data_IF_603258740217
#
_entry.id   IF_603258740217
#
_cell.length_a   1.000
_cell.length_b   1.000
_cell.length_c   1.000
_cell.angle_alpha   90.00
_cell.angle_beta   90.00
_cell.angle_gamma   90.00
#
_symmetry.space_group_name_H-M   'P 1'
#
loop_
_entity.id
_entity.type
_entity.pdbx_description
1 polymer ?
#
# COMPACT_ATOMS: atom_id res chain seq x y z
N UNK A 1 -7.30 -10.53 -8.95
CA UNK A 1 -7.97 -10.45 -7.93
C UNK A 1 -8.59 -11.99 -8.20
N UNK A 2 -9.86 -11.96 -8.45
CA UNK A 2 -10.98 -12.73 -8.38
C UNK A 2 -10.32 -14.60 -8.61
N UNK A 3 -9.81 -14.24 -9.70
CA UNK A 3 -8.85 -15.65 -10.74
C UNK A 3 -8.21 -16.16 -9.35
N UNK A 4 -7.06 -15.35 -9.05
CA UNK A 4 -6.23 -15.71 -7.46
C UNK A 4 -6.74 -15.68 -6.29
N UNK A 5 -8.14 -15.58 -6.10
CA UNK A 5 -8.73 -15.77 -4.14
C UNK A 5 -7.78 -15.02 -3.77
N UNK A 6 -7.69 -13.57 -4.38
CA UNK A 6 -7.04 -12.01 -3.41
C UNK A 6 -5.57 -12.92 -2.65
N UNK A 7 -5.20 -13.53 -3.34
CA UNK A 7 -3.64 -14.54 -2.91
C UNK A 7 -2.75 -13.12 -3.06
N UNK A 8 -2.13 -12.83 -2.37
CA UNK A 8 -0.99 -11.30 -3.02
C UNK A 8 0.37 -12.11 -3.86
N UNK A 9 0.48 -13.16 -3.42
CA UNK A 9 1.63 -13.75 -4.22
C UNK A 9 1.51 -14.04 -5.42
N UNK A 10 0.15 -14.76 -5.34
CA UNK A 10 -0.19 -15.06 -6.64
C UNK A 10 -0.41 -14.28 -7.70
N UNK A 11 -1.28 -13.40 -7.28
CA UNK A 11 -1.46 -12.16 -8.00
C UNK A 11 -0.43 -11.17 -8.57
N UNK A 12 0.58 -10.69 -7.68
CA UNK A 12 2.00 -10.56 -7.68
C UNK A 12 2.94 -10.88 -9.23
N UNK A 13 3.15 -12.63 -9.23
CA UNK A 13 3.78 -13.19 -9.71
C UNK A 13 3.00 -13.62 -11.01
N UNK A 14 1.61 -13.77 -11.17
CA UNK A 14 1.03 -13.47 -12.54
C UNK A 14 1.01 -12.12 -13.49
N UNK A 15 0.90 -11.38 -12.40
CA UNK A 15 0.77 -9.82 -13.14
C UNK A 15 2.52 -9.51 -13.38
N UNK A 16 3.77 -10.03 -12.99
CA UNK A 16 5.19 -9.66 -13.33
C UNK A 16 5.13 -10.72 -14.42
N UNK A 17 4.96 -11.65 -14.55
CA UNK A 17 5.09 -12.91 -15.70
C UNK A 17 4.53 -12.50 -16.79
N UNK A 18 3.14 -11.46 -16.59
CA UNK A 18 2.42 -11.17 -17.82
C UNK A 18 2.72 -10.16 -18.62
N UNK A 19 3.57 -9.13 -17.84
CA UNK A 19 4.70 -8.37 -18.33
C UNK A 19 5.66 -8.34 -18.64
N UNK A 20 6.63 -9.33 -18.32
CA UNK A 20 7.55 -10.20 -18.92
C UNK A 20 7.25 -10.70 -20.35
N UNK A 21 6.21 -11.50 -20.25
CA UNK A 21 5.74 -11.94 -22.06
C UNK A 21 5.28 -10.58 -23.18
N UNK A 22 4.95 -9.59 -22.42
CA UNK A 22 4.43 -8.63 -23.46
C UNK A 22 5.93 -8.03 -23.68
N UNK A 23 6.89 -8.62 -23.36
CA UNK A 23 8.13 -7.90 -23.81
C UNK A 23 8.68 -5.90 -22.58
N UNK A 24 7.85 -5.99 -21.56
CA UNK A 24 8.29 -4.81 -20.92
C UNK A 24 9.61 -5.39 -19.45
N UNK A 25 10.72 -4.70 -19.58
CA UNK A 25 11.58 -4.97 -18.61
C UNK A 25 10.65 -4.23 -17.24
N UNK A 26 11.20 -5.33 -16.43
CA UNK A 26 10.46 -5.16 -14.89
C UNK A 26 11.24 -5.25 -13.81
N UNK A 27 12.44 -4.99 -13.73
CA UNK A 27 13.72 -4.81 -12.79
C UNK A 27 13.52 -3.96 -11.88
N UNK A 28 12.55 -2.94 -11.92
CA UNK A 28 11.86 -2.19 -10.86
C UNK A 28 10.48 -2.11 -11.41
N UNK A 29 9.98 -2.50 -10.00
CA UNK A 29 8.57 -2.28 -9.59
C UNK A 29 7.85 -1.42 -8.66
N UNK A 30 7.03 -0.79 -8.85
CA UNK A 30 6.06 -0.26 -7.80
C UNK A 30 4.97 -0.67 -7.55
N UNK A 31 4.63 -1.27 -6.42
CA UNK A 31 3.05 -1.68 -6.14
C UNK A 31 2.40 -0.71 -5.80
N UNK A 32 0.80 -0.67 -6.09
CA UNK A 32 -0.32 -0.08 -5.67
C UNK A 32 -1.36 -1.28 -4.39
N UNK A 33 -1.57 -1.32 -3.49
CA UNK A 33 -2.26 -1.95 -2.58
C UNK A 33 -3.65 -0.93 -2.46
N UNK A 34 -4.50 -1.50 -3.51
CA UNK A 34 -6.00 -0.86 -3.61
C UNK A 34 -6.97 -1.14 -2.88
N UNK A 35 -7.90 -0.32 -2.45
CA UNK A 35 -9.12 -0.76 -2.12
C UNK A 35 -9.23 0.32 -0.43
N UNK A 36 -8.75 1.01 0.22
CA UNK A 36 -9.00 2.23 0.79
C UNK A 36 -8.85 1.68 1.93
N UNK A 37 -9.45 0.71 2.56
CA UNK A 37 -9.25 0.12 4.00
C UNK A 37 -8.45 -0.69 4.07
N UNK A 38 -7.75 -1.03 3.81
CA UNK A 38 -6.60 -1.62 3.78
C UNK A 38 -5.91 -1.50 5.34
N UNK A 39 -5.80 -0.73 5.72
CA UNK A 39 -5.17 -0.08 7.29
C UNK A 39 -6.52 -0.98 8.81
N UNK A 40 -7.63 -0.82 7.92
CA UNK A 40 -8.44 -0.93 8.74
C UNK A 40 -8.54 -2.64 9.39
N UNK A 41 -7.53 -2.99 8.76
CA UNK A 41 -8.06 -4.98 8.53
C UNK A 41 -6.75 -5.13 9.44
N UNK A 42 -7.09 -6.53 9.73
CA UNK A 42 -6.24 -6.87 11.00
C UNK A 42 -4.45 -6.75 10.76
N UNK A 43 -3.42 -6.51 11.88
CA UNK A 43 -2.29 -6.81 12.00
C UNK A 43 -2.03 -7.60 11.33
N UNK A 44 -2.43 -8.73 11.68
CA UNK A 44 -1.99 -10.17 11.66
C UNK A 44 -1.69 -10.01 9.68
N UNK A 45 -3.32 -10.15 9.21
CA UNK A 45 -3.50 -9.52 8.06
C UNK A 45 -2.65 -8.91 6.91
N UNK A 46 -2.41 -7.68 7.54
CA UNK A 46 -1.94 -7.23 6.86
C UNK A 46 -0.34 -7.12 6.71
N UNK A 47 0.39 -7.39 7.75
CA UNK A 47 1.76 -8.35 7.64
C UNK A 47 1.94 -9.55 6.98
N UNK A 48 0.76 -10.66 6.56
CA UNK A 48 0.69 -11.69 5.62
C UNK A 48 0.92 -10.58 4.43
N UNK A 49 -0.06 -9.88 3.60
CA UNK A 49 -0.26 -9.19 2.70
C UNK A 49 1.29 -8.95 2.21
N UNK A 50 2.00 -8.45 3.10
CA UNK A 50 2.91 -6.82 2.61
C UNK A 50 3.92 -7.98 2.22
N UNK A 51 4.31 -8.63 3.30
CA UNK A 51 5.41 -9.84 3.15
C UNK A 51 5.28 -10.80 2.17
N UNK A 52 3.87 -10.96 1.84
CA UNK A 52 4.10 -12.31 0.02
C UNK A 52 4.44 -11.02 -1.07
N UNK A 53 3.39 -9.91 -0.84
CA UNK A 53 4.09 -9.43 -2.30
C UNK A 53 5.98 -8.80 -1.98
N UNK A 54 6.51 -8.75 -1.41
CA UNK A 54 7.92 -8.51 -1.02
C UNK A 54 8.63 -10.39 -1.02
N UNK A 55 7.91 -11.38 -1.20
CA UNK A 55 7.95 -12.59 -1.29
C UNK A 55 7.95 -13.02 -2.31
N UNK A 56 7.10 -12.23 -3.51
CA UNK A 56 6.98 -12.99 -5.12
C UNK A 56 7.75 -11.94 -6.06
N UNK A 57 8.36 -11.15 -5.24
CA UNK A 57 9.55 -10.87 -6.15
C UNK A 57 10.80 -11.12 -5.78
N UNK A 58 11.62 -11.83 -4.74
CA UNK A 58 12.43 -11.98 -4.39
C UNK A 58 12.59 -13.93 -4.55
N UNK A 59 11.41 -14.20 -4.62
CA UNK A 59 11.58 -16.08 -4.10
C UNK A 59 11.61 -16.41 -3.59
N UNK A 60 11.78 -15.67 -1.86
CA UNK A 60 12.08 -16.21 -0.68
C UNK A 60 10.99 -16.38 -0.12
N UNK A 61 10.79 -16.94 1.18
CA UNK A 61 9.71 -17.27 1.94
C UNK A 61 10.06 -16.43 2.99
N UNK A 62 9.80 -15.55 3.57
CA UNK A 62 9.63 -15.13 4.89
C UNK A 62 9.03 -15.45 5.84
N UNK A 63 9.17 -14.89 6.69
CA UNK A 63 8.55 -15.16 8.43
C UNK A 63 7.66 -13.74 8.82
N UNK A 64 8.11 -12.90 8.49
CA UNK A 64 7.82 -11.08 8.98
C UNK A 64 8.34 -10.73 7.41
N UNK A 65 7.31 -9.09 7.82
CA UNK A 65 7.49 -7.78 6.84
C UNK A 65 8.92 -7.54 6.87
N UNK A 66 9.62 -6.89 7.87
CA UNK A 66 11.22 -6.75 8.34
C UNK A 66 12.34 -7.99 7.43
N UNK A 67 12.07 -9.28 7.61
CA UNK A 67 12.57 -10.03 6.96
C UNK A 67 12.71 -9.96 5.51
N UNK A 68 11.37 -9.80 4.93
CA UNK A 68 10.92 -9.83 3.29
C UNK A 68 11.36 -8.87 2.64
N UNK A 69 11.57 -7.59 3.42
CA UNK A 69 12.09 -6.04 2.86
C UNK A 69 13.39 -6.26 2.76
N UNK A 70 14.18 -7.04 3.59
CA UNK A 70 15.93 -7.26 3.49
C UNK A 70 16.11 -8.62 2.52
N UNK A 71 15.04 -9.39 2.44
CA UNK A 71 15.66 -10.25 0.89
C UNK A 71 15.13 -9.82 -0.44
N UNK A 72 14.06 -8.73 -0.38
CA UNK A 72 13.71 -7.90 -1.52
C UNK A 72 14.88 -6.96 -1.80
N UNK A 73 15.54 -6.50 -1.03
CA UNK A 73 16.78 -5.68 -1.16
C UNK A 73 17.83 -6.39 -1.94
N UNK A 74 18.17 -7.17 -1.84
CA UNK A 74 18.80 -8.45 -2.77
C UNK A 74 18.03 -8.91 -3.59
N UNK A 75 16.98 -9.30 -4.34
CA UNK A 75 16.35 -9.59 -5.45
C UNK A 75 17.12 -8.65 -6.55
N UNK A 76 16.98 -9.64 -7.56
CA UNK A 76 16.55 -9.15 -8.94
C UNK A 76 15.76 -7.85 -9.78
N UNK A 77 14.42 -7.81 -9.01
CA UNK A 77 13.34 -7.53 -9.53
C UNK A 77 13.35 -6.72 -7.93
N UNK A 78 13.30 -5.26 -8.35
CA UNK A 78 12.97 -4.29 -6.87
C UNK A 78 12.49 -3.37 -7.14
N UNK A 79 11.57 -3.71 -5.28
CA UNK A 79 10.56 -3.15 -5.47
C UNK A 79 11.44 -1.49 -5.09
N UNK A 80 10.69 -1.15 -5.90
CA UNK A 80 10.73 0.56 -5.72
C UNK A 80 10.06 1.84 -5.17
N UNK A 81 8.86 1.14 -4.61
CA UNK A 81 8.15 1.83 -3.87
C UNK A 81 6.63 1.12 -3.64
N UNK A 82 5.86 1.43 -2.77
CA UNK A 82 4.44 0.90 -2.44
C UNK A 82 3.94 1.81 -2.23
N UNK A 83 2.66 2.29 -2.73
CA UNK A 83 1.50 3.13 -2.90
C UNK A 83 0.78 2.57 -1.92
N UNK A 84 -0.17 3.16 -0.94
CA UNK A 84 -1.11 2.54 0.09
C UNK A 84 -2.30 3.67 0.34
N UNK A 85 -3.53 3.00 -0.85
CA UNK A 85 -4.84 3.83 -0.45
C UNK A 85 -5.19 3.64 0.87
N UNK A 86 -5.65 4.42 1.23
CA UNK A 86 -6.60 4.47 2.49
C UNK A 86 -7.16 5.68 2.81
N UNK A 87 -8.31 5.92 3.62
CA UNK A 87 -9.28 6.78 4.00
C UNK A 87 -8.47 7.56 5.20
N UNK A 88 -8.97 9.00 5.44
CA UNK A 88 -8.75 9.78 6.38
C UNK A 88 -8.04 9.63 7.70
N UNK A 89 -9.25 8.78 8.03
CA UNK A 89 -9.24 8.42 9.64
C UNK A 89 -8.25 7.20 9.67
N UNK A 90 -7.65 6.83 8.97
CA UNK A 90 -6.87 5.74 8.80
C UNK A 90 -5.29 6.21 8.71
N UNK A 91 -5.03 7.52 8.51
CA UNK A 91 -3.85 8.23 8.19
C UNK A 91 -3.43 8.37 9.76
N UNK A 92 -3.45 7.98 11.18
CA UNK A 92 -3.38 8.19 12.18
C UNK A 92 -1.09 7.75 12.15
N UNK A 93 -0.86 8.61 13.61
CA UNK A 93 0.10 8.07 13.66
C UNK A 93 0.74 6.96 13.76
N UNK A 94 -0.31 6.25 14.64
CA UNK A 94 0.00 4.80 14.60
C UNK A 94 0.28 3.90 13.39
N UNK A 95 -0.57 4.66 12.63
CA UNK A 95 -0.93 3.71 10.63
C UNK A 95 0.74 4.16 9.76
N UNK A 96 0.88 5.33 10.31
CA UNK A 96 1.91 5.93 9.49
C UNK A 96 3.49 5.32 9.59
N UNK A 97 3.54 5.05 10.94
CA UNK A 97 4.53 4.23 11.42
C UNK A 97 4.72 2.64 10.81
N UNK A 98 3.17 2.17 10.82
CA UNK A 98 3.33 1.19 10.10
C UNK A 98 3.49 0.90 8.61
N UNK A 99 2.42 1.56 7.71
CA UNK A 99 3.47 1.89 6.93
C UNK A 99 4.72 2.77 6.28
N UNK A 100 5.67 2.78 7.06
CA UNK A 100 6.84 3.24 6.82
C UNK A 100 7.31 1.74 7.06
N UNK A 101 7.23 0.71 7.98
CA UNK A 101 7.52 -0.43 8.43
C UNK A 101 7.55 -1.56 7.14
N UNK A 102 6.24 -1.22 6.42
CA UNK A 102 5.68 -1.80 5.40
C UNK A 102 6.73 -1.56 3.99
N UNK A 103 7.18 -0.51 4.19
CA UNK A 103 8.51 -0.05 2.56
C UNK A 103 7.19 1.24 2.13
N UNK A 104 6.25 1.81 2.51
CA UNK A 104 5.50 2.55 1.86
C UNK A 104 6.20 3.53 1.50
N UNK A 105 5.87 4.39 0.55
CA UNK A 105 6.64 5.82 -0.55
C UNK A 105 5.83 6.87 -0.49
N UNK A 106 4.13 6.05 -0.84
CA UNK A 106 3.32 7.04 -1.40
C UNK A 106 2.14 6.56 -0.68
N UNK A 107 1.51 7.30 -0.30
CA UNK A 107 -0.16 7.34 0.59
C UNK A 107 -0.99 8.27 -0.55
N UNK A 108 -2.29 7.37 -1.55
CA UNK A 108 -3.44 8.08 -1.78
C UNK A 108 -4.01 8.20 -0.85
N UNK A 109 -4.88 9.71 -0.13
CA UNK A 109 -6.25 9.55 0.46
C UNK A 109 -7.10 9.92 -0.36
N UNK A 110 -8.30 9.17 0.15
CA UNK A 110 -8.99 9.17 -0.76
C UNK A 110 -10.46 10.49 0.28
N UNK A 111 -10.36 11.48 -0.55
CA UNK A 111 -10.54 13.07 0.13
C UNK A 111 -12.31 13.15 -0.78
N UNK A 112 -12.53 13.00 -2.27
CA UNK A 112 -13.45 13.12 -3.04
C UNK A 112 -13.95 14.44 -2.75
N UNK A 113 -14.22 15.27 -1.87
CA UNK A 113 -14.78 16.78 -2.07
C UNK A 113 -14.19 17.32 -0.56
N UNK A 114 -13.66 19.10 -1.35
CA UNK A 114 -13.20 19.57 -0.15
C UNK A 114 -14.55 20.44 0.64
N UNK A 115 -15.74 19.98 0.67
CA UNK A 115 -16.83 20.76 0.71
C UNK A 115 -17.48 19.80 1.69
N UNK A 116 -17.40 20.38 3.54
CA UNK A 116 -17.74 19.62 4.44
C UNK A 116 -19.89 19.32 4.56
N UNK A 117 -20.26 20.10 3.68
CA UNK A 117 -21.90 19.76 3.43
C UNK A 117 -21.98 18.35 2.43
N UNK A 118 -21.04 18.40 1.52
CA UNK A 118 -20.92 16.98 0.37
C UNK A 118 -20.51 16.33 1.22
N UNK A 119 -19.34 16.26 2.00
CA UNK A 119 -18.61 14.96 2.73
C UNK A 119 -20.07 14.17 3.81
N UNK A 120 -20.72 15.03 4.63
CA UNK A 120 -21.81 14.73 5.23
C UNK A 120 -22.80 14.45 4.41
N UNK A 121 -23.16 14.66 3.11
CA UNK A 121 -24.67 14.31 2.47
C UNK A 121 -24.45 13.06 1.99
N UNK A 122 -23.09 12.89 1.46
CA UNK A 122 -22.97 11.44 0.70
C UNK A 122 -22.63 10.28 2.03
N UNK A 123 -22.48 10.71 3.35
CA UNK A 123 -22.19 9.93 4.14
C UNK A 123 -20.84 9.19 4.19
N UNK A 124 -20.02 10.34 3.94
CA UNK A 124 -18.28 9.90 3.18
C UNK A 124 -17.49 8.88 5.04
N UNK A 125 -18.23 9.55 6.26
CA UNK A 125 -17.67 8.70 7.50
C UNK A 125 -16.45 9.38 7.38
N UNK A 126 -16.27 10.69 7.31
CA UNK A 126 -14.72 11.54 7.72
C UNK A 126 -15.00 13.20 7.21
N UNK A 127 -14.55 14.38 8.28
CA UNK A 127 -14.78 15.68 7.46
C UNK A 127 -13.57 15.95 7.00
N UNK A 128 -13.27 16.91 6.53
CA UNK A 128 -12.17 17.75 5.73
C UNK A 128 -11.39 17.87 6.58
N UNK A 129 -11.56 18.70 8.09
CA UNK A 129 -10.62 18.90 8.84
C UNK A 129 -10.01 17.43 9.32
N UNK A 130 -10.34 16.08 8.86
CA UNK A 130 -9.14 15.16 9.67
C UNK A 130 -8.59 14.75 8.43
N UNK A 131 -9.10 15.26 6.86
CA UNK A 131 -8.26 15.54 5.69
C UNK A 131 -6.90 16.32 5.68
N UNK A 132 -7.14 17.03 6.60
CA UNK A 132 -6.15 18.30 6.34
C UNK A 132 -4.96 17.72 7.33
N UNK A 133 -5.63 17.90 8.62
CA UNK A 133 -4.25 16.42 9.57
C UNK A 133 -3.94 15.82 8.91
N UNK A 134 -4.51 14.67 8.39
CA UNK A 134 -3.80 13.37 7.92
C UNK A 134 -2.55 13.67 6.43
N UNK A 135 -2.74 15.05 5.95
CA UNK A 135 -2.17 15.40 5.18
C UNK A 135 -1.21 16.08 5.93
N UNK A 136 -0.83 16.89 7.05
CA UNK A 136 0.22 17.20 7.14
C UNK A 136 1.23 16.24 8.08
N UNK A 137 0.14 14.97 8.83
CA UNK A 137 1.19 14.21 9.46
C UNK A 137 1.90 13.16 8.18
N UNK A 138 1.21 13.07 7.44
CA UNK A 138 1.52 12.20 6.34
C UNK A 138 3.24 12.80 5.62
N UNK A 139 2.49 14.26 5.20
CA UNK A 139 3.93 15.24 4.89
C UNK A 139 5.23 15.05 5.49
N UNK A 140 4.77 15.53 7.03
CA UNK A 140 5.65 15.23 8.00
C UNK A 140 6.63 13.80 8.38
N UNK A 141 5.91 12.97 8.42
CA UNK A 141 6.54 11.94 8.00
C UNK A 141 7.21 11.22 6.67
N UNK A 142 7.37 12.35 5.39
CA UNK A 142 7.92 12.09 4.23
C UNK A 142 7.66 10.92 3.12
N UNK A 143 6.18 10.88 3.45
CA UNK A 143 5.12 10.37 2.63
C UNK A 143 5.09 11.30 1.38
N UNK A 144 5.43 11.18 0.23
CA UNK A 144 4.42 11.28 -1.05
C UNK A 144 3.17 11.52 -0.91
N UNK A 145 2.13 12.51 -0.88
CA UNK A 145 0.89 12.49 -0.47
C UNK A 145 -0.25 12.58 -2.66
N UNK A 146 -1.16 11.95 -2.63
CA UNK A 146 -1.73 12.04 -3.51
C UNK A 146 -3.33 12.07 -3.38
N UNK A 147 -4.33 12.92 -3.77
CA UNK A 147 -5.50 13.12 -3.13
C UNK A 147 -6.81 12.81 -4.07
#
# INVERSE_FOLDING_TARGET
>A
AIRARYDPYLQTRHRVEQLKQLGHSVDKVEFIVMGGTFMALPEDYRDYFIRNLHDALSGHKSSSVSEAVKYSERSNVKCIGITIETRPDYCLKRHLSDMLNYGCTRLEIGVQSVYEDIARDTNRGHTVKAVCESFNMAKDAGFKVVA
#
